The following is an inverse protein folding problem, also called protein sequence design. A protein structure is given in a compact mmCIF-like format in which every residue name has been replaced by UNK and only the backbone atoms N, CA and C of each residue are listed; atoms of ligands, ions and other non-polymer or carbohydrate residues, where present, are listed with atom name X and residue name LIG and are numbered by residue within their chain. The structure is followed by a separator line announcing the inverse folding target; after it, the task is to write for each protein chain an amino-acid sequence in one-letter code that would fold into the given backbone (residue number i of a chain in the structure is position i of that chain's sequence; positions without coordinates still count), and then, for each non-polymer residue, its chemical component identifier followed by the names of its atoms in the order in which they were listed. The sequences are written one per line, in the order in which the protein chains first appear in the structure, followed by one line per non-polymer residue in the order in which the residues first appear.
data_IF_172852029981
#
_entry.id   IF_172852029981
#
_cell.length_a   1.000
_cell.length_b   1.000
_cell.length_c   1.000
_cell.angle_alpha   90.00
_cell.angle_beta   90.00
_cell.angle_gamma   90.00
#
_symmetry.space_group_name_H-M   'P 1'
#
loop_
_entity.id
_entity.type
_entity.pdbx_description
1 polymer ?
#
# COMPACT_ATOMS: atom_id res chain seq x y z
N UNK A 1 -2.20 25.10 1.94
CA UNK A 1 -3.02 23.93 2.31
C UNK A 1 -2.16 22.65 2.24
N UNK A 2 -2.75 21.98 3.44
CA UNK A 2 -1.62 20.14 2.97
C UNK A 2 -2.01 18.96 1.83
N UNK A 3 -1.59 19.15 1.04
CA UNK A 3 -1.85 18.48 0.21
C UNK A 3 -1.43 17.21 0.13
N UNK A 4 -2.62 16.44 -0.21
CA UNK A 4 -2.49 14.96 -0.48
C UNK A 4 -1.55 14.28 -0.90
N UNK A 5 -0.78 13.51 -0.60
CA UNK A 5 0.31 12.67 -1.73
C UNK A 5 -0.43 12.58 -2.90
N UNK A 6 -1.79 11.48 -2.80
CA UNK A 6 -2.54 11.35 -4.35
C UNK A 6 -3.07 12.20 -5.03
N UNK A 7 -2.80 13.80 -4.60
CA UNK A 7 -3.09 15.08 -5.20
C UNK A 7 -1.42 15.20 -6.05
N UNK A 8 -0.75 14.69 -5.49
CA UNK A 8 0.63 15.09 -6.17
C UNK A 8 1.52 13.54 -7.10
N UNK A 9 0.26 13.22 -7.19
CA UNK A 9 1.26 12.07 -8.02
C UNK A 9 0.49 12.04 -9.55
N UNK A 10 0.98 11.64 -10.53
CA UNK A 10 0.40 11.96 -11.83
C UNK A 10 -1.13 11.31 -12.16
N UNK A 11 -0.73 10.03 -11.92
CA UNK A 11 -2.19 8.77 -11.56
C UNK A 11 -2.15 8.31 -10.46
N UNK A 12 -3.17 8.17 -9.67
CA UNK A 12 -3.31 6.69 -8.39
C UNK A 12 -4.78 6.28 -8.97
N UNK A 13 -4.47 4.79 -8.48
CA UNK A 13 -5.97 4.62 -8.09
C UNK A 13 -6.08 3.35 -6.68
N UNK A 14 -6.93 3.66 -6.07
CA UNK A 14 -7.09 2.60 -4.36
C UNK A 14 -7.65 1.43 -5.34
N UNK A 15 -8.02 0.21 -5.16
CA UNK A 15 -8.37 -0.88 -5.50
C UNK A 15 -8.74 -1.54 -4.47
N UNK A 16 -9.92 -1.29 -3.82
CA UNK A 16 -10.63 -1.75 -2.32
C UNK A 16 -11.58 -3.51 -2.46
N UNK A 17 -10.96 -3.93 -1.91
CA UNK A 17 -11.84 -5.28 -1.93
C UNK A 17 -12.99 -5.22 -1.00
N UNK A 18 -14.62 -5.71 -1.39
CA UNK A 18 -15.52 -5.69 -0.72
C UNK A 18 -16.22 -4.05 -0.95
N UNK A 19 -15.75 -3.19 -1.41
CA UNK A 19 -15.96 -1.95 -1.43
C UNK A 19 -17.25 -1.89 -2.35
N UNK A 20 -18.79 -1.84 -1.80
CA UNK A 20 -20.08 -1.81 -3.06
C UNK A 20 -19.75 -0.53 -4.14
N UNK A 21 -19.27 0.57 -4.15
CA UNK A 21 -19.44 1.32 -5.29
C UNK A 21 -17.96 2.20 -5.06
N UNK A 22 -17.67 2.76 -6.32
CA UNK A 22 -16.58 3.92 -6.09
C UNK A 22 -16.81 4.87 -4.87
N UNK A 23 -15.64 5.53 -4.53
CA UNK A 23 -15.41 6.34 -3.21
C UNK A 23 -16.96 5.78 -2.03
N UNK A 24 -16.93 4.90 -1.41
CA UNK A 24 -17.57 4.03 -0.76
C UNK A 24 -17.20 4.51 0.31
N UNK A 25 -18.59 5.50 1.60
CA UNK A 25 -17.99 6.66 2.75
C UNK A 25 -17.90 6.24 3.74
N UNK A 26 -18.79 4.72 3.59
CA UNK A 26 -19.06 3.84 4.93
C UNK A 26 -18.38 2.41 5.09
N UNK A 27 -18.48 1.93 5.91
CA UNK A 27 -18.39 0.25 6.53
C UNK A 27 -19.36 -0.29 5.43
N UNK A 28 -19.40 -1.58 5.32
CA UNK A 28 -20.54 -2.71 4.47
C UNK A 28 -20.05 -3.96 4.37
N UNK A 29 -20.69 -5.18 5.05
CA UNK A 29 -19.84 -6.42 5.06
C UNK A 29 -18.72 -6.25 5.39
N UNK A 30 -18.12 -7.23 4.81
CA UNK A 30 -15.80 -6.73 5.02
C UNK A 30 -15.50 -6.31 4.44
N UNK A 31 -16.25 -4.97 4.19
CA UNK A 31 -15.50 -3.76 3.24
C UNK A 31 -15.64 -2.47 4.83
N UNK A 32 -14.00 -2.20 5.09
CA UNK A 32 -14.05 -1.20 6.70
C UNK A 32 -13.92 -0.08 5.73
N UNK A 33 -14.37 0.94 5.76
CA UNK A 33 -13.85 2.19 4.92
C UNK A 33 -12.74 3.36 5.90
N UNK A 34 -12.89 2.92 7.04
CA UNK A 34 -11.40 3.32 7.66
C UNK A 34 -10.02 2.84 6.72
N UNK A 35 -10.09 1.52 6.51
CA UNK A 35 -8.82 0.90 5.87
C UNK A 35 -8.53 1.73 4.22
N UNK A 36 -9.38 2.41 3.99
CA UNK A 36 -9.70 3.18 2.47
C UNK A 36 -9.24 4.46 2.75
N UNK A 37 -7.99 5.11 1.83
CA UNK A 37 -7.29 6.48 2.18
C UNK A 37 -8.52 7.24 1.89
N UNK A 38 -8.74 7.36 0.62
CA UNK A 38 -9.55 8.02 -0.18
C UNK A 38 -10.47 8.88 0.49
N UNK A 39 -11.55 8.36 0.38
CA UNK A 39 -12.74 8.88 0.70
C UNK A 39 -12.62 10.29 2.18
N UNK A 40 -11.27 10.26 3.04
CA UNK A 40 -10.83 10.61 3.99
C UNK A 40 -9.80 11.98 3.62
N UNK A 41 -9.77 12.19 1.99
CA UNK A 41 -9.41 13.40 1.28
C UNK A 41 -10.22 14.58 0.73
N UNK A 42 -11.01 15.20 1.93
CA UNK A 42 -12.61 15.87 1.24
C UNK A 42 -11.39 16.98 0.16
N UNK A 43 -10.55 17.00 -0.22
CA UNK A 43 -9.52 18.14 -1.31
C UNK A 43 -9.30 17.54 -2.29
N UNK A 44 -9.35 16.55 -2.49
CA UNK A 44 -8.60 15.55 -3.67
C UNK A 44 -9.53 14.91 -4.60
N UNK A 45 -9.72 15.34 -5.71
CA UNK A 45 -10.46 15.65 -6.73
C UNK A 45 -10.60 14.18 -7.49
N UNK A 46 -11.45 13.14 -7.38
CA UNK A 46 -11.46 11.89 -8.69
C UNK A 46 -11.85 11.00 -7.61
N UNK A 47 -12.13 11.29 -6.81
CA UNK A 47 -12.40 9.68 -5.53
C UNK A 47 -13.48 8.54 -6.22
N UNK A 48 -14.25 9.58 -7.04
CA UNK A 48 -15.73 8.38 -7.73
C UNK A 48 -14.72 7.78 -8.78
N UNK A 49 -14.01 8.12 -9.11
CA UNK A 49 -13.40 7.62 -10.45
C UNK A 49 -11.95 6.87 -10.34
N UNK A 50 -11.40 6.37 -9.02
CA UNK A 50 -10.20 6.16 -9.12
C UNK A 50 -9.78 5.76 -7.19
N UNK A 51 -11.15 5.42 -6.98
CA UNK A 51 -11.43 4.90 -5.59
C UNK A 51 -12.51 3.54 -6.03
N UNK A 52 -11.83 2.47 -6.38
CA UNK A 52 -12.87 1.35 -7.31
C UNK A 52 -12.82 0.04 -6.20
N UNK A 53 -13.85 -0.94 -6.56
CA UNK A 53 -13.30 -1.99 -6.25
C UNK A 53 -12.66 -2.97 -6.80
N UNK A 54 -11.86 -3.71 -5.71
CA UNK A 54 -10.62 -4.89 -6.14
C UNK A 54 -10.93 -5.29 -7.70
N UNK A 55 -12.14 -5.82 -7.61
CA UNK A 55 -11.76 -6.18 -9.17
C UNK A 55 -11.33 -5.79 -10.51
N UNK A 56 -11.20 -4.43 -10.70
CA UNK A 56 -10.58 -3.43 -11.63
C UNK A 56 -9.43 -3.51 -12.00
N UNK A 57 -8.61 -3.61 -10.79
CA UNK A 57 -7.20 -4.33 -10.77
C UNK A 57 -6.71 -5.22 -12.04
N UNK A 58 -7.56 -6.42 -12.09
CA UNK A 58 -7.66 -7.08 -13.36
C UNK A 58 -7.81 -6.76 -14.68
N UNK A 59 -8.63 -5.85 -14.47
CA UNK A 59 -8.65 -4.90 -15.98
C UNK A 59 -7.39 -4.31 -16.10
N UNK A 60 -6.69 -3.83 -15.59
CA UNK A 60 -5.90 -3.05 -15.73
C UNK A 60 -4.33 -3.30 -15.75
N UNK A 61 -4.11 -4.45 -14.63
CA UNK A 61 -2.97 -5.08 -15.48
C UNK A 61 -3.17 -5.56 -16.64
N UNK A 62 -3.82 -6.17 -17.13
CA UNK A 62 -4.28 -6.88 -18.26
C UNK A 62 -4.26 -5.71 -19.39
N UNK A 63 -4.37 -4.47 -19.06
CA UNK A 63 -4.60 -3.43 -20.46
C UNK A 63 -3.32 -3.06 -20.30
N UNK A 64 -2.23 -3.35 -19.41
CA UNK A 64 -1.08 -2.31 -19.06
C UNK A 64 -1.47 -0.91 -18.60
N UNK A 65 -2.39 -0.46 -18.00
CA UNK A 65 -2.86 0.79 -17.42
C UNK A 65 -2.64 1.21 -16.23
N UNK A 66 -2.25 0.52 -15.03
CA UNK A 66 -1.62 0.40 -13.94
C UNK A 66 -1.57 1.59 -13.73
N UNK A 67 -1.97 2.91 -12.87
CA UNK A 67 -1.76 3.81 -12.58
C UNK A 67 0.36 4.14 -12.00
N UNK A 68 0.75 5.39 -11.78
CA UNK A 68 1.49 5.16 -11.53
C UNK A 68 1.73 5.16 -9.25
N UNK A 69 0.81 5.29 -9.06
CA UNK A 69 0.77 5.26 -7.83
C UNK A 69 -0.73 4.15 -7.64
N UNK A 70 -0.09 2.50 -6.96
CA UNK A 70 -1.71 1.56 -6.66
C UNK A 70 -1.55 1.30 -5.56
N UNK A 71 -2.81 1.59 -4.55
CA UNK A 71 -2.99 1.56 -3.39
C UNK A 71 -4.25 -0.09 -3.55
N UNK A 72 -3.59 -0.55 -2.56
CA UNK A 72 -4.71 -2.43 -2.35
C UNK A 72 -4.77 -2.70 -1.49
N UNK A 73 -5.94 -2.97 -0.82
CA UNK A 73 -6.54 -3.12 0.22
C UNK A 73 -7.79 -4.48 0.37
N UNK A 74 -6.92 -5.57 0.80
CA UNK A 74 -8.12 -6.78 1.35
C UNK A 74 -9.12 -6.66 2.06
N UNK A 75 -10.21 -6.75 1.83
CA UNK A 75 -11.38 -6.85 3.07
C UNK A 75 -10.61 -7.66 4.64
N UNK A 76 -11.91 -7.06 5.65
CA UNK A 76 -11.72 -7.47 6.69
C UNK A 76 -11.16 -8.99 7.15
N UNK A 77 -11.10 -10.07 6.23
CA UNK A 77 -11.04 -11.68 6.42
C UNK A 77 -9.88 -11.47 5.91
N UNK A 78 -9.34 -10.97 4.61
CA UNK A 78 -8.30 -11.36 3.83
C UNK A 78 -6.92 -10.06 4.25
N UNK A 79 -7.19 -8.94 4.70
CA UNK A 79 -6.50 -8.51 5.66
C UNK A 79 -6.12 -8.50 6.50
N UNK A 80 -6.55 -9.73 7.28
CA UNK A 80 -5.71 -10.69 8.81
C UNK A 80 -6.83 -10.46 9.83
N UNK A 81 -7.41 -9.43 9.71
CA UNK A 81 -7.85 -8.10 10.95
C UNK A 81 -9.36 -8.81 11.68
N UNK A 82 -10.26 -9.51 10.76
CA UNK A 82 -11.45 -10.85 11.59
C UNK A 82 -10.89 -12.04 11.05
N UNK A 83 -10.37 -12.40 10.22
CA UNK A 83 -9.89 -13.54 9.62
C UNK A 83 -8.00 -13.91 10.17
N UNK A 84 -7.82 -14.75 9.18
CA UNK A 84 -6.66 -15.76 9.90
C UNK A 84 -5.60 -15.53 8.63
N UNK A 85 -4.22 -15.10 9.50
CA UNK A 85 -3.27 -15.35 8.59
C UNK A 85 -3.07 -16.53 7.18
N UNK A 86 -4.15 -17.89 7.36
CA UNK A 86 -4.01 -18.56 6.61
C UNK A 86 -4.79 -17.82 5.50
N UNK A 87 -5.78 -17.39 5.60
CA UNK A 87 -6.44 -16.83 4.90
C UNK A 87 -5.99 -15.67 3.77
N UNK A 88 -5.46 -14.83 4.60
CA UNK A 88 -4.67 -13.53 3.76
C UNK A 88 -3.32 -14.54 2.93
N UNK A 89 -2.43 -15.29 3.57
CA UNK A 89 -1.41 -15.81 2.86
C UNK A 89 -2.34 -16.56 1.35
N UNK A 90 -4.04 -17.12 1.98
CA UNK A 90 -4.09 -17.68 0.55
C UNK A 90 -4.84 -16.67 -0.37
N UNK A 91 -4.76 -15.43 -0.06
CA UNK A 91 -5.82 -14.53 -1.01
C UNK A 91 -4.39 -13.70 -1.17
N UNK A 92 -3.29 -13.44 -0.76
CA UNK A 92 -2.02 -13.12 -1.29
C UNK A 92 -1.68 -14.05 -2.56
N UNK A 93 -1.73 -15.39 -2.50
CA UNK A 93 -0.93 -16.52 -3.29
C UNK A 93 -1.87 -16.25 -4.81
N UNK A 94 -3.74 -15.99 -4.17
CA UNK A 94 -4.51 -16.08 -5.34
C UNK A 94 -4.04 -14.47 -5.83
N UNK A 95 -3.07 -13.64 -5.76
CA UNK A 95 -3.66 -12.31 -6.28
C UNK A 95 -2.66 -11.84 -6.35
N UNK A 96 -1.18 -12.02 -6.19
CA UNK A 96 0.20 -11.67 -6.35
C UNK A 96 0.67 -12.15 -7.68
N UNK A 97 0.22 -13.16 -8.23
CA UNK A 97 0.54 -13.90 -9.63
C UNK A 97 0.25 -12.84 -10.63
N UNK A 98 -1.08 -12.20 -10.68
CA UNK A 98 -1.45 -11.38 -11.83
C UNK A 98 -0.49 -10.14 -11.67
N UNK A 99 -0.37 -10.11 -10.65
CA UNK A 99 0.78 -8.41 -10.59
C UNK A 99 2.28 -8.51 -11.17
N UNK A 100 2.61 -10.07 -11.10
CA UNK A 100 4.00 -10.07 -11.43
C UNK A 100 4.18 -10.98 -12.63
N UNK A 101 2.58 -11.34 -13.19
CA UNK A 101 2.69 -11.60 -15.05
C UNK A 101 2.14 -10.37 -15.57
N UNK A 102 1.89 -9.20 -15.17
CA UNK A 102 1.79 -8.01 -15.85
C UNK A 102 3.27 -7.62 -16.70
N UNK A 103 2.66 -6.73 -17.77
CA UNK A 103 3.60 -6.31 -18.58
C UNK A 103 4.89 -5.24 -17.85
N UNK A 104 3.96 -4.28 -17.05
CA UNK A 104 4.66 -3.46 -16.61
C UNK A 104 5.76 -4.16 -15.27
N UNK A 105 5.41 -4.57 -14.54
CA UNK A 105 5.81 -5.46 -13.81
C UNK A 105 7.33 -6.07 -14.51
N UNK A 106 7.14 -7.15 -15.34
CA UNK A 106 7.83 -7.74 -16.25
C UNK A 106 8.93 -6.72 -16.98
N UNK A 107 8.45 -5.40 -17.14
CA UNK A 107 9.60 -4.54 -17.67
C UNK A 107 10.17 -3.87 -16.63
N UNK A 108 10.26 -4.23 -15.21
CA UNK A 108 10.60 -3.55 -14.10
C UNK A 108 10.29 -2.14 -13.92
N UNK A 109 8.88 -1.59 -14.14
CA UNK A 109 8.40 -0.71 -13.52
C UNK A 109 7.70 -0.75 -12.80
N UNK A 110 7.55 -1.67 -12.01
CA UNK A 110 6.61 -1.66 -10.82
C UNK A 110 7.31 -2.65 -9.49
N UNK A 111 7.29 -1.63 -8.54
CA UNK A 111 7.83 -2.22 -7.17
C UNK A 111 6.44 -2.17 -5.82
N UNK A 112 6.49 -3.80 -6.07
CA UNK A 112 5.21 -4.33 -4.80
C UNK A 112 5.86 -4.14 -3.31
N UNK A 113 5.22 -3.22 -2.44
CA UNK A 113 5.43 -3.43 -1.21
C UNK A 113 3.87 -3.84 -0.48
N UNK A 114 4.19 -4.66 0.17
CA UNK A 114 3.53 -5.29 1.25
C UNK A 114 3.49 -5.15 2.61
N UNK A 115 2.74 -4.43 2.86
CA UNK A 115 3.05 -4.25 4.79
C UNK A 115 1.29 -4.20 5.54
N UNK A 116 1.69 -4.20 6.74
CA UNK A 116 0.58 -4.20 7.59
C UNK A 116 0.13 -2.11 8.33
N UNK A 117 -1.06 -2.15 8.01
CA UNK A 117 -1.29 -1.02 9.05
C UNK A 117 -0.34 -1.14 10.19
N UNK A 118 -1.04 -1.56 11.04
CA UNK A 118 -0.36 -1.83 12.77
C UNK A 118 0.21 -3.19 13.16
N UNK A 119 0.60 -3.53 13.83
CA UNK A 119 0.79 -4.85 14.82
C UNK A 119 -0.19 -5.30 16.17
N UNK A 120 0.38 -6.57 16.22
CA UNK A 120 -0.91 -6.67 17.25
C UNK A 120 -0.42 -7.16 18.57
N UNK A 121 -0.81 -7.10 19.80
CA UNK A 121 -0.35 -7.55 20.99
C UNK A 121 0.47 -6.32 21.92
N UNK A 122 0.44 -5.06 21.67
CA UNK A 122 1.33 -4.10 21.76
C UNK A 122 0.47 -3.53 23.54
N UNK A 123 1.28 -2.56 24.08
CA UNK A 123 0.60 -1.83 24.88
C UNK A 123 0.60 -0.32 24.38
N UNK A 124 1.24 0.15 23.04
CA UNK A 124 1.42 1.66 22.90
C UNK A 124 0.76 1.74 21.87
N UNK A 125 0.18 3.29 21.41
CA UNK A 125 0.28 3.29 20.11
C UNK A 125 0.79 4.39 19.32
N UNK A 126 2.19 4.89 20.04
CA UNK A 126 3.14 6.00 19.52
C UNK A 126 4.35 4.77 19.45
N UNK A 127 4.14 4.32 17.80
CA UNK A 127 5.44 3.06 17.31
C UNK A 127 6.24 3.85 16.37
N UNK A 128 6.48 5.28 15.98
CA UNK A 128 6.61 6.27 15.14
C UNK A 128 8.87 5.70 14.82
N UNK A 129 9.13 5.53 16.99
CA UNK A 129 10.41 5.56 17.07
C UNK A 129 10.44 4.24 17.84
N UNK A 130 9.08 3.49 18.48
CA UNK A 130 9.13 2.41 19.68
C UNK A 130 9.50 1.31 18.83
N UNK A 131 11.00 0.86 19.26
CA UNK A 131 11.12 -0.66 18.18
C UNK A 131 11.63 -1.49 19.38
N UNK A 132 10.97 -1.39 20.57
CA UNK A 132 10.42 -2.38 21.83
C UNK A 132 9.03 -3.20 22.13
N UNK A 133 8.51 -2.13 21.91
CA UNK A 133 6.70 -2.91 21.78
C UNK A 133 6.32 -3.65 20.43
N UNK A 134 5.92 -4.82 21.30
CA UNK A 134 5.66 -5.89 19.97
C UNK A 134 4.60 -5.18 18.83
N UNK A 135 3.33 -4.28 19.14
CA UNK A 135 2.56 -4.07 18.58
C UNK A 135 3.24 -2.78 17.83
N UNK A 136 4.15 -1.91 18.09
CA UNK A 136 5.26 -1.25 17.11
C UNK A 136 5.94 -1.81 15.68
N UNK A 137 5.28 -2.91 15.60
CA UNK A 137 6.51 -3.80 14.46
C UNK A 137 5.10 -4.31 13.74
N UNK A 138 5.84 -4.39 12.11
CA UNK A 138 5.30 -5.01 11.18
C UNK A 138 5.35 -5.54 10.30
N UNK A 139 5.39 -6.50 9.62
CA UNK A 139 5.86 -6.80 8.30
C UNK A 139 6.12 -6.39 7.39
N UNK A 140 7.54 -6.14 6.25
CA UNK A 140 7.54 -5.24 5.29
C UNK A 140 8.27 -5.76 4.37
N UNK A 141 7.63 -6.01 3.45
CA UNK A 141 8.25 -6.89 1.91
C UNK A 141 8.28 -6.48 0.94
N UNK A 142 9.57 -5.94 0.05
CA UNK A 142 9.94 -5.50 -1.03
C UNK A 142 10.13 -6.79 -1.85
N UNK A 143 9.04 -6.46 -3.05
CA UNK A 143 8.90 -7.20 -4.38
C UNK A 143 8.96 -6.37 -5.55
N UNK A 144 10.26 -6.43 -6.40
CA UNK A 144 10.87 -5.63 -7.59
C UNK A 144 11.65 -6.92 -8.45
N UNK A 145 11.39 -6.50 -9.85
CA UNK A 145 12.70 -6.90 -10.59
C UNK A 145 14.06 -6.67 -9.93
N UNK A 146 14.45 -5.36 -9.28
CA UNK A 146 15.88 -5.00 -9.62
C UNK A 146 16.30 -5.52 -7.92
N UNK A 147 15.21 -5.71 -6.67
CA UNK A 147 15.41 -6.50 -5.66
C UNK A 147 15.87 -7.56 -5.65
N UNK A 148 17.57 -7.99 -4.93
CA UNK A 148 17.77 -9.19 -4.88
C UNK A 148 17.22 -10.04 -4.41
N UNK A 149 16.91 -11.32 -4.52
CA UNK A 149 16.31 -11.79 -3.92
C UNK A 149 16.50 -12.58 -2.33
N UNK A 150 16.12 -12.48 -1.17
CA UNK A 150 16.58 -13.00 -0.18
C UNK A 150 17.33 -11.50 0.48
N UNK A 151 17.41 -10.98 0.10
CA UNK A 151 17.84 -9.24 0.66
C UNK A 151 16.38 -8.93 2.17
N UNK A 152 17.76 -8.71 3.37
CA UNK A 152 17.37 -8.15 4.46
C UNK A 152 17.98 -6.92 4.68
N UNK A 153 17.06 -5.98 5.29
CA UNK A 153 17.91 -4.64 6.12
C UNK A 153 17.28 -4.43 7.54
N UNK A 154 19.01 -4.52 8.01
CA UNK A 154 18.46 -4.06 9.90
C UNK A 154 18.30 -2.67 9.99
N UNK A 155 17.84 -1.53 8.97
CA UNK A 155 17.92 -0.34 9.02
C UNK A 155 16.50 -0.38 9.81
N UNK A 156 16.05 0.74 10.87
CA UNK A 156 15.21 1.10 11.17
C UNK A 156 14.17 2.01 10.07
N UNK A 157 12.78 1.22 9.50
CA UNK A 157 11.64 1.87 8.81
C UNK A 157 10.55 1.85 9.54
N UNK A 158 9.62 2.43 8.80
CA UNK A 158 8.34 2.91 9.63
C UNK A 158 7.92 3.34 8.00
N UNK A 159 6.31 3.80 8.58
CA UNK A 159 5.22 4.30 7.72
C UNK A 159 5.27 5.74 6.87
N UNK A 160 6.75 6.32 7.37
CA UNK A 160 7.24 7.37 6.59
C UNK A 160 8.12 7.08 6.10
N UNK A 161 9.17 5.71 6.16
CA UNK A 161 9.95 5.31 5.63
C UNK A 161 9.29 5.02 4.20
N UNK A 162 8.18 4.55 4.32
CA UNK A 162 7.59 3.68 3.01
C UNK A 162 7.25 4.86 2.22
N UNK A 163 6.27 5.65 2.88
CA UNK A 163 5.62 7.35 1.90
C UNK A 163 7.06 7.74 1.01
N UNK A 164 7.79 8.28 2.08
CA UNK A 164 9.35 8.64 1.33
C UNK A 164 9.86 8.28 0.31
N UNK A 165 9.83 6.89 0.45
CA UNK A 165 10.42 6.19 -0.85
C UNK A 165 9.66 6.31 -1.63
N UNK A 166 8.00 5.68 -1.65
CA UNK A 166 7.45 6.10 -2.87
C UNK A 166 7.40 7.42 -3.39
N UNK A 167 7.62 8.73 -2.79
CA UNK A 167 7.88 9.77 -2.96
C UNK A 167 8.62 10.00 -3.94
N UNK A 168 9.99 9.75 -3.20
CA UNK A 168 11.26 9.11 -4.64
C UNK A 168 11.14 9.27 -5.85
N UNK A 169 10.40 7.33 -5.74
CA UNK A 169 10.42 6.68 -6.74
C UNK A 169 9.39 7.72 -7.90
N UNK A 170 8.50 8.62 -7.26
CA UNK A 170 7.33 9.26 -8.14
C UNK A 170 8.16 10.53 -8.55
N UNK A 171 9.33 10.85 -7.92
CA UNK A 171 9.98 11.91 -8.64
C UNK A 171 8.82 13.22 -7.83
N UNK A 172 7.99 13.09 -6.67
CA UNK A 172 7.22 14.23 -6.10
C UNK A 172 7.67 14.86 -4.66
N UNK A 173 7.36 15.88 -4.28
CA UNK A 173 7.83 16.48 -2.99
C UNK A 173 7.64 15.65 -1.70
N UNK A 174 8.45 15.48 -0.56
CA UNK A 174 7.88 14.41 0.12
C UNK A 174 7.05 15.65 1.02
N UNK A 175 6.40 14.77 2.18
CA UNK A 175 5.11 14.73 2.52
C UNK A 175 5.73 14.74 3.98
N UNK A 176 5.56 16.23 5.22
CA UNK A 176 5.91 16.12 6.23
C UNK A 176 6.60 15.26 6.98
N UNK A 177 6.37 14.38 7.77
CA UNK A 177 7.22 13.41 8.02
C UNK A 177 8.34 12.29 7.79
N UNK A 178 7.59 12.26 6.24
CA UNK A 178 8.21 11.84 5.24
C UNK A 178 9.63 12.11 5.05
N UNK A 179 9.60 13.72 4.74
CA UNK A 179 10.96 14.34 4.76
C UNK A 179 12.24 13.73 5.40
N UNK A 180 12.45 13.33 6.73
CA UNK A 180 13.17 13.09 7.67
C UNK A 180 13.25 11.50 7.57
N UNK A 181 12.48 10.29 6.89
CA UNK A 181 12.60 9.34 7.25
C UNK A 181 13.98 8.72 6.20
N UNK A 182 14.17 7.28 6.77
CA UNK A 182 15.15 6.89 5.95
C UNK A 182 14.36 5.93 4.72
N UNK A 183 15.33 5.96 3.89
CA UNK A 183 14.49 5.59 2.54
C UNK A 183 15.61 4.64 2.41
N UNK A 184 14.42 3.81 2.02
CA UNK A 184 14.47 2.30 1.57
C UNK A 184 15.23 1.51 0.50
N UNK A 185 15.07 2.92 -0.95
CA UNK A 185 15.57 2.38 -2.12
C UNK A 185 17.35 2.06 -2.21
N UNK A 186 17.72 2.17 -1.25
CA UNK A 186 19.29 1.87 -0.98
C UNK A 186 19.66 0.56 -1.14
N UNK A 187 18.33 0.33 0.18
CA UNK A 187 18.53 -1.03 0.72
C UNK A 187 17.79 -2.05 -0.02
N UNK A 188 17.23 -1.55 -1.06
CA UNK A 188 16.51 -2.92 -1.80
C UNK A 188 16.47 -2.79 -3.20
N UNK A 189 17.33 -1.84 -3.98
CA UNK A 189 18.14 -1.82 -5.23
C UNK A 189 16.76 -0.75 -5.45
N UNK A 190 16.02 0.02 -5.45
CA UNK A 190 14.84 0.12 -6.02
C UNK A 190 15.07 1.60 -6.97
#
# INVERSE_FOLDING_TARGET
RRQAFLGQVSSWKAYEESMPSNCYPKNSGEYAVRHNPPPYYTTLSGCASFDVPYPQLASDLSAGTLPAFSFVTPNLIDDMHDGTIAQGDTWLANNLPAIFNSPQYKAGSVALFLTWDEGEGGTTTDCATNTTDVGCHVATIVVSPSTVAGTQSGTLFNHYSLLGTTEQLLGVPPLGQAAGANSMLAAFNL
#
